data_IF_969705077785
#
_entry.id   IF_969705077785
#
_cell.length_a   1.000
_cell.length_b   1.000
_cell.length_c   1.000
_cell.angle_alpha   90.00
_cell.angle_beta   90.00
_cell.angle_gamma   90.00
#
_symmetry.space_group_name_H-M   'P 1'
#
loop_
_entity.id
_entity.type
_entity.pdbx_description
1 polymer ?
#
# COMPACT_ATOMS: atom_id res chain seq x y z
N UNK A 1 3.39 26.70 0.97
CA UNK A 1 1.91 26.27 1.55
C UNK A 1 1.94 25.12 0.29
N UNK A 2 1.44 24.04 0.96
CA UNK A 2 -0.30 23.90 1.35
C UNK A 2 -0.23 22.76 2.40
N UNK A 3 -0.14 22.59 3.22
CA UNK A 3 -0.95 21.48 4.78
C UNK A 3 -2.04 21.32 3.88
N UNK A 4 -2.32 19.79 3.22
CA UNK A 4 -3.66 18.67 2.92
C UNK A 4 -3.91 18.84 4.79
N UNK A 5 -4.76 18.97 5.29
CA UNK A 5 -5.48 18.65 6.51
C UNK A 5 -6.47 17.56 5.85
N UNK A 6 -6.53 16.28 5.78
CA UNK A 6 -7.03 15.24 5.30
C UNK A 6 -7.89 15.01 7.30
N UNK A 7 -9.21 15.34 7.14
CA UNK A 7 -9.94 15.19 8.32
C UNK A 7 -11.02 13.90 8.20
N UNK A 8 -10.21 12.86 9.18
CA UNK A 8 -10.64 11.60 8.86
C UNK A 8 -12.16 12.08 10.22
N UNK A 9 -13.57 11.77 9.96
CA UNK A 9 -14.86 11.70 11.15
C UNK A 9 -14.85 10.59 11.91
N UNK A 10 -14.32 10.53 12.86
CA UNK A 10 -15.24 9.95 13.97
C UNK A 10 -16.66 10.53 14.81
N UNK A 11 -17.44 9.83 14.79
CA UNK A 11 -18.89 10.46 14.93
C UNK A 11 -18.79 11.55 15.91
N UNK A 12 -19.15 12.50 14.97
CA UNK A 12 -19.10 13.72 15.59
C UNK A 12 -18.51 14.76 15.71
N UNK A 13 -17.05 14.68 16.24
CA UNK A 13 -15.66 15.00 16.77
C UNK A 13 -14.04 14.54 15.50
N UNK A 14 -14.16 15.63 15.16
CA UNK A 14 -12.94 15.74 14.34
C UNK A 14 -11.59 15.20 15.23
N UNK A 15 -10.82 14.34 14.50
CA UNK A 15 -9.14 14.38 15.12
C UNK A 15 -8.54 15.29 14.01
N UNK A 16 -7.55 15.66 15.17
CA UNK A 16 -6.69 16.98 14.40
C UNK A 16 -5.29 16.37 13.69
N UNK A 17 -4.91 15.96 12.74
CA UNK A 17 -4.24 15.39 11.86
C UNK A 17 -2.89 16.03 11.29
N UNK A 18 -1.75 15.87 11.71
CA UNK A 18 -0.62 16.72 10.44
C UNK A 18 0.23 15.53 9.68
N UNK A 19 0.41 15.52 8.42
CA UNK A 19 0.64 14.69 7.50
C UNK A 19 2.29 15.09 7.47
N UNK A 20 3.52 14.10 8.21
CA UNK A 20 4.87 14.66 8.07
C UNK A 20 5.31 13.35 6.46
N UNK A 21 5.94 14.58 5.67
CA UNK A 21 6.13 13.68 4.21
C UNK A 21 7.88 13.85 4.56
N UNK A 22 8.52 14.11 5.27
CA UNK A 22 9.77 13.55 5.51
C UNK A 22 9.75 12.33 5.75
N UNK A 23 9.38 11.71 7.12
CA UNK A 23 8.65 10.58 7.74
C UNK A 23 8.08 9.54 6.61
N UNK A 24 6.89 10.22 5.87
CA UNK A 24 5.74 9.43 5.61
C UNK A 24 4.72 8.99 6.44
N UNK A 25 4.27 9.98 7.73
CA UNK A 25 3.90 9.45 8.99
C UNK A 25 2.61 10.73 8.90
N UNK A 26 1.70 9.89 9.82
CA UNK A 26 0.80 10.89 10.41
C UNK A 26 1.03 10.69 11.66
N UNK A 27 0.60 11.63 12.26
CA UNK A 27 0.55 12.52 13.75
C UNK A 27 -0.83 13.03 13.85
N UNK A 28 -1.43 12.47 15.09
CA UNK A 28 -2.38 12.54 15.62
C UNK A 28 -2.44 13.59 16.97
N UNK A 29 -3.58 14.31 16.92
CA UNK A 29 -3.50 14.45 18.27
C UNK A 29 -3.97 13.76 19.27
N UNK A 30 -3.18 13.92 20.15
CA UNK A 30 -3.21 12.81 21.74
C UNK A 30 -4.98 13.23 22.67
N UNK A 31 -4.87 14.51 22.54
CA UNK A 31 -5.69 15.06 23.43
C UNK A 31 -7.06 15.11 22.54
N UNK A 32 -7.04 15.52 21.18
CA UNK A 32 -8.73 14.78 20.95
C UNK A 32 -9.09 13.64 20.82
N UNK A 33 -7.58 12.74 20.33
CA UNK A 33 -8.33 11.02 20.46
C UNK A 33 -8.67 10.79 22.06
N UNK A 34 -8.13 11.31 23.42
CA UNK A 34 -8.34 11.30 24.74
C UNK A 34 -9.86 11.84 24.75
N UNK A 35 -10.22 13.02 24.31
CA UNK A 35 -11.67 13.65 24.10
C UNK A 35 -12.44 12.86 23.73
N UNK A 36 -12.22 12.05 22.29
CA UNK A 36 -13.33 11.13 21.66
C UNK A 36 -13.59 10.36 23.02
N UNK A 37 -12.27 9.16 23.32
CA UNK A 37 -12.63 7.82 24.11
C UNK A 37 -12.77 7.82 25.35
N UNK A 38 -12.97 9.02 26.13
CA UNK A 38 -13.04 9.22 27.15
C UNK A 38 -14.22 10.07 27.31
N UNK A 39 -14.98 11.06 26.82
CA UNK A 39 -15.84 11.95 26.83
C UNK A 39 -15.37 12.80 28.39
N UNK A 40 -13.99 12.78 28.53
CA UNK A 40 -13.62 13.72 29.69
C UNK A 40 -13.74 15.29 28.81
N UNK A 41 -14.63 15.74 30.25
CA UNK A 41 -14.55 17.31 30.12
C UNK A 41 -12.82 18.33 29.99
N UNK A 42 -11.82 17.38 30.24
CA UNK A 42 -10.91 18.15 30.69
C UNK A 42 -10.08 17.18 30.23
N UNK A 43 -9.67 16.94 28.83
CA UNK A 43 -9.06 15.85 28.36
C UNK A 43 -7.53 15.85 28.49
N UNK A 44 -6.89 17.55 28.65
CA UNK A 44 -6.01 17.67 29.42
C UNK A 44 -5.29 17.39 30.39
N UNK A 45 -6.15 17.50 31.27
CA UNK A 45 -5.79 17.19 32.77
C UNK A 45 -5.72 15.57 32.91
N UNK A 46 -6.49 14.94 32.19
CA UNK A 46 -6.62 13.44 31.81
C UNK A 46 -5.49 12.39 31.60
N UNK A 47 -4.73 13.35 30.46
CA UNK A 47 -3.67 13.56 29.50
C UNK A 47 -2.54 13.45 30.66
N UNK A 48 -2.43 14.69 31.18
CA UNK A 48 -1.70 14.64 32.47
C UNK A 48 -1.43 13.54 33.04
N UNK A 49 -2.76 12.82 33.83
CA UNK A 49 -2.57 11.75 34.66
C UNK A 49 -2.49 10.52 33.96
N UNK A 50 -2.31 10.70 33.27
CA UNK A 50 -1.78 9.23 32.25
C UNK A 50 -0.66 8.93 31.99
N UNK A 51 -0.10 9.93 31.36
CA UNK A 51 1.03 10.34 31.44
C UNK A 51 2.05 10.04 32.44
N UNK A 52 1.57 10.64 33.98
CA UNK A 52 2.14 9.74 35.11
C UNK A 52 2.18 8.37 35.19
N UNK A 53 0.66 7.83 35.17
CA UNK A 53 0.68 6.90 35.18
C UNK A 53 1.65 5.70 34.10
N UNK A 54 2.01 6.15 32.96
CA UNK A 54 2.45 5.47 32.25
C UNK A 54 4.20 5.91 32.66
N UNK A 55 4.23 6.54 33.18
CA UNK A 55 6.17 6.92 33.93
C UNK A 55 6.20 5.54 34.87
N UNK A 56 5.18 5.54 36.02
CA UNK A 56 5.12 4.91 36.95
C UNK A 56 5.47 3.35 36.69
N UNK A 57 4.97 3.00 35.09
CA UNK A 57 5.07 1.70 34.73
C UNK A 57 5.74 0.94 33.80
N UNK A 58 7.06 2.22 34.16
CA UNK A 58 8.05 2.16 32.68
C UNK A 58 7.77 2.44 31.58
N UNK A 59 6.57 2.47 31.01
CA UNK A 59 6.62 3.23 29.59
C UNK A 59 7.35 4.38 29.16
N UNK A 60 8.41 4.40 27.87
CA UNK A 60 8.68 4.98 27.18
C UNK A 60 7.93 5.74 26.42
N UNK A 61 6.78 5.90 26.34
CA UNK A 61 5.71 6.22 25.22
C UNK A 61 5.67 7.30 25.65
N UNK A 62 5.99 8.07 27.05
CA UNK A 62 5.48 9.19 27.26
C UNK A 62 6.63 10.04 27.18
N UNK A 63 8.13 9.90 26.79
CA UNK A 63 8.96 10.13 26.62
C UNK A 63 9.70 10.19 24.77
N UNK A 64 9.26 9.24 24.24
CA UNK A 64 8.47 9.20 22.86
C UNK A 64 7.79 9.97 21.93
N UNK A 65 7.11 10.69 22.19
CA UNK A 65 5.76 11.35 21.61
C UNK A 65 6.52 12.90 21.23
N UNK A 66 6.04 13.60 20.29
CA UNK A 66 6.43 14.50 19.56
C UNK A 66 5.73 15.37 19.89
N UNK A 67 6.21 17.03 19.43
CA UNK A 67 4.86 17.87 19.44
C UNK A 67 5.16 18.79 18.38
N UNK A 68 3.62 19.33 17.74
CA UNK A 68 3.44 19.67 16.57
C UNK A 68 2.45 21.03 16.84
N UNK A 69 2.62 21.93 16.15
CA UNK A 69 2.03 23.21 16.07
C UNK A 69 0.81 23.02 15.49
N UNK A 70 -0.02 22.52 16.13
CA UNK A 70 -1.60 22.83 16.02
C UNK A 70 -2.75 23.95 15.99
N UNK A 71 -3.45 24.26 15.02
CA UNK A 71 -4.84 25.16 15.00
C UNK A 71 -6.02 24.35 16.12
N UNK A 72 -6.62 25.47 17.31
CA UNK A 72 -7.37 25.12 18.26
C UNK A 72 -8.42 25.65 18.04
N UNK A 73 -8.96 25.68 18.91
CA UNK A 73 -10.79 25.94 18.41
C UNK A 73 -10.93 27.71 17.90
N UNK A 74 -9.43 28.42 18.73
CA UNK A 74 -10.20 29.56 18.76
C UNK A 74 -9.13 30.54 17.79
N UNK A 75 -8.90 29.40 16.68
CA UNK A 75 -8.05 29.48 15.46
C UNK A 75 -6.58 29.74 15.19
N UNK A 76 -5.89 30.03 16.93
CA UNK A 76 -4.46 29.94 17.16
C UNK A 76 -3.63 28.83 17.27
N UNK A 77 -2.46 28.71 16.62
CA UNK A 77 -1.23 27.63 16.72
C UNK A 77 -0.93 27.03 18.26
N UNK A 78 -1.09 26.13 18.74
CA UNK A 78 -0.21 25.87 19.61
C UNK A 78 0.31 24.82 19.95
N UNK A 79 1.28 24.56 20.32
CA UNK A 79 2.51 23.25 20.58
C UNK A 79 1.00 22.17 21.10
N UNK A 80 1.08 21.30 20.25
CA UNK A 80 0.68 19.41 20.79
C UNK A 80 1.07 18.88 20.84
N UNK A 81 1.23 17.90 21.89
CA UNK A 81 1.68 16.46 21.83
C UNK A 81 0.63 15.32 20.87
N UNK A 82 1.54 14.86 20.20
CA UNK A 82 0.88 14.29 18.84
C UNK A 82 1.60 12.68 18.85
N UNK A 83 0.92 11.98 18.38
CA UNK A 83 1.36 10.02 18.21
C UNK A 83 1.49 9.61 16.97
N UNK A 84 2.22 9.27 16.50
CA UNK A 84 1.71 8.16 14.91
C UNK A 84 0.99 7.22 15.27
N UNK A 85 0.63 6.19 14.36
CA UNK A 85 -0.17 5.32 14.16
C UNK A 85 0.16 4.04 15.64
N UNK A 86 1.69 3.76 15.60
CA UNK A 86 2.09 2.69 16.40
C UNK A 86 1.38 3.11 17.96
N UNK A 87 2.20 4.52 17.92
CA UNK A 87 2.12 4.85 19.29
C UNK A 87 0.84 5.23 20.04
N UNK A 88 -0.15 5.62 18.85
CA UNK A 88 -1.40 5.92 19.20
C UNK A 88 -2.23 4.49 20.04
N UNK A 89 -1.91 3.26 18.97
CA UNK A 89 -2.64 2.21 19.46
C UNK A 89 -2.25 1.27 20.72
N UNK A 90 -0.74 1.83 21.34
CA UNK A 90 0.12 1.49 22.39
C UNK A 90 -0.82 2.63 23.39
N UNK A 91 -1.06 3.56 22.98
CA UNK A 91 -1.47 4.76 24.27
C UNK A 91 -3.53 4.34 24.65
N UNK A 92 -3.94 3.76 23.21
CA UNK A 92 -5.39 3.60 23.71
C UNK A 92 -5.34 2.42 24.60
N UNK A 93 -4.93 1.22 24.34
CA UNK A 93 -4.46 0.06 25.56
C UNK A 93 -4.40 0.70 26.78
N UNK A 94 -3.88 1.76 27.23
CA UNK A 94 -3.89 2.05 28.74
C UNK A 94 -4.85 2.86 28.75
N UNK A 95 -6.26 3.12 27.77
CA UNK A 95 -7.32 4.32 28.27
C UNK A 95 -8.22 2.99 28.74
N UNK A 96 -8.29 3.41 29.97
CA UNK A 96 -9.64 2.41 30.58
C UNK A 96 -10.93 3.29 30.34
N UNK A 97 -11.35 2.87 29.21
CA UNK A 97 -13.20 3.13 28.59
C UNK A 97 -13.57 2.21 28.04
N UNK A 98 -15.05 2.39 28.15
CA UNK A 98 -15.94 1.83 27.08
C UNK A 98 -15.31 1.93 25.82
N UNK A 99 -15.37 3.24 25.42
CA UNK A 99 -14.92 3.53 23.90
C UNK A 99 -13.78 2.80 23.18
N UNK A 100 -13.29 2.69 24.43
CA UNK A 100 -11.23 1.96 23.65
C UNK A 100 -11.80 0.10 23.10
N UNK A 101 -12.72 -0.25 24.07
CA UNK A 101 -12.62 -1.31 23.90
C UNK A 101 -12.62 -2.43 23.06
N UNK A 102 -13.86 -1.93 21.76
CA UNK A 102 -13.43 -1.42 20.54
C UNK A 102 -12.39 -2.03 19.52
N UNK A 103 -11.53 -1.11 20.19
CA UNK A 103 -10.19 -0.97 19.47
C UNK A 103 -9.23 -2.30 19.97
N UNK A 104 -9.28 -2.02 21.23
CA UNK A 104 -8.04 -3.03 22.32
C UNK A 104 -8.80 -4.37 21.75
N UNK A 105 -10.37 -5.41 21.84
CA UNK A 105 -10.66 -6.14 21.22
C UNK A 105 -10.27 -6.71 19.78
N UNK A 106 -10.04 -5.77 18.62
CA UNK A 106 -9.68 -5.83 17.48
C UNK A 106 -8.33 -6.19 17.57
N UNK A 107 -7.27 -5.10 17.87
CA UNK A 107 -5.70 -5.46 18.84
C UNK A 107 -5.27 -7.03 18.75
N UNK A 108 -6.02 -7.51 20.00
CA UNK A 108 -6.10 -8.49 20.38
C UNK A 108 -6.49 -9.71 19.08
N UNK A 109 -7.39 -9.36 18.53
CA UNK A 109 -7.57 -10.24 16.93
C UNK A 109 -6.72 -10.78 16.26
N UNK A 110 -6.68 -9.19 15.60
CA UNK A 110 -4.85 -9.14 14.91
C UNK A 110 -4.09 -10.09 15.46
N UNK A 111 -3.65 -9.69 16.94
CA UNK A 111 -2.63 -10.22 17.38
C UNK A 111 -2.62 -12.37 17.09
N UNK A 112 -4.17 -12.35 18.15
CA UNK A 112 -4.21 -13.74 18.01
C UNK A 112 -4.06 -14.36 16.19
N UNK A 113 -4.62 -13.50 15.11
CA UNK A 113 -4.56 -14.07 14.14
C UNK A 113 -3.59 -14.04 13.20
N UNK A 114 -2.24 -13.06 14.03
CA UNK A 114 -0.97 -13.44 13.58
C UNK A 114 -0.24 -14.57 14.19
N UNK A 115 -0.71 -14.73 15.30
CA UNK A 115 -0.35 -16.13 16.16
C UNK A 115 -0.28 -17.63 15.33
N UNK A 116 -1.78 -17.31 14.71
CA UNK A 116 -2.55 -18.30 13.49
C UNK A 116 -1.86 -18.44 12.29
N UNK A 117 -1.40 -17.36 11.96
CA UNK A 117 -0.61 -17.36 10.41
C UNK A 117 1.02 -17.98 10.70
N UNK A 118 1.25 -17.43 11.88
CA UNK A 118 3.09 -17.97 11.99
C UNK A 118 3.05 -19.70 11.67
N UNK A 119 1.99 -20.49 12.31
CA UNK A 119 1.79 -21.85 12.35
C UNK A 119 0.56 -22.36 11.79
N UNK A 120 0.25 -21.43 10.67
CA UNK A 120 -0.67 -21.80 9.28
C UNK A 120 -0.29 -20.90 8.12
N UNK A 121 1.29 -20.70 7.56
CA UNK A 121 1.30 -19.27 6.69
C UNK A 121 0.27 -19.14 5.05
N UNK A 122 -0.37 -20.70 5.14
CA UNK A 122 -1.38 -20.20 4.27
C UNK A 122 -2.97 -19.30 4.56
N UNK A 123 -2.92 -18.71 5.82
CA UNK A 123 -3.60 -18.17 6.18
C UNK A 123 -3.41 -16.92 6.19
N UNK A 124 -2.14 -16.40 5.36
CA UNK A 124 -2.30 -15.53 5.02
C UNK A 124 -2.12 -15.12 3.60
N UNK A 125 -2.29 -15.88 2.96
CA UNK A 125 -2.50 -15.50 1.81
C UNK A 125 -3.80 -15.88 1.51
N UNK A 126 -4.54 -16.75 2.24
CA UNK A 126 -6.68 -16.42 1.99
C UNK A 126 -7.30 -15.16 2.48
N UNK A 127 -6.39 -14.15 3.03
CA UNK A 127 -6.37 -12.93 3.95
C UNK A 127 -6.37 -12.26 2.60
N UNK A 128 -5.24 -12.38 2.34
CA UNK A 128 -4.59 -11.91 0.89
C UNK A 128 -5.85 -11.03 0.22
N UNK A 129 -5.99 -12.91 -0.07
CA UNK A 129 -7.14 -12.98 -1.28
C UNK A 129 -8.41 -12.84 -0.84
N UNK A 130 -8.83 -12.65 0.29
CA UNK A 130 -10.45 -11.78 0.64
C UNK A 130 -10.32 -9.96 0.62
N UNK A 131 -9.22 -9.90 1.19
CA UNK A 131 -8.72 -8.24 0.59
C UNK A 131 -9.24 -7.93 -0.71
N UNK A 132 -7.89 -8.35 -1.41
CA UNK A 132 -8.89 -8.32 -2.81
C UNK A 132 -10.03 -8.42 -3.21
N UNK A 133 -10.82 -9.39 -2.95
CA UNK A 133 -12.30 -9.35 -3.42
C UNK A 133 -13.15 -8.44 -2.48
N UNK A 134 -12.91 -8.12 -0.96
CA UNK A 134 -13.03 -6.96 -0.38
C UNK A 134 -13.35 -5.68 -1.42
N UNK A 135 -11.87 -5.60 -1.70
CA UNK A 135 -11.91 -4.49 -2.97
C UNK A 135 -12.73 -4.44 -4.21
N UNK A 136 -12.99 -5.36 -4.57
CA UNK A 136 -14.21 -5.43 -5.63
C UNK A 136 -13.46 -6.31 -6.73
N UNK A 137 -11.97 -6.92 -6.60
CA UNK A 137 -11.41 -7.87 -7.42
C UNK A 137 -12.16 -8.99 -7.76
N UNK A 138 -12.00 -9.38 -9.07
CA UNK A 138 -12.12 -10.46 -9.72
C UNK A 138 -11.54 -11.69 -9.68
N UNK A 139 -12.19 -12.88 -8.88
CA UNK A 139 -11.11 -13.97 -8.81
C UNK A 139 -10.13 -14.39 -10.18
N UNK A 140 -10.48 -14.32 -10.80
CA UNK A 140 -9.37 -14.55 -12.33
C UNK A 140 -8.23 -13.20 -11.87
N UNK A 141 -8.38 -11.93 -11.78
CA UNK A 141 -7.38 -10.67 -11.78
C UNK A 141 -6.33 -11.88 -10.43
N UNK A 142 -7.16 -11.85 -9.00
CA UNK A 142 -6.82 -12.09 -8.10
C UNK A 142 -5.82 -13.28 -8.77
N UNK A 143 -5.87 -14.40 -8.95
CA UNK A 143 -5.29 -15.66 -9.36
C UNK A 143 -4.29 -15.09 -10.15
N UNK A 144 -4.04 -14.52 -11.36
CA UNK A 144 -3.09 -13.83 -12.15
C UNK A 144 -2.49 -12.98 -11.21
N UNK A 145 -2.74 -12.31 -10.05
CA UNK A 145 -1.54 -11.31 -9.21
C UNK A 145 -0.92 -11.99 -8.40
N UNK A 146 -1.48 -13.28 -7.98
CA UNK A 146 -1.08 -14.42 -7.13
C UNK A 146 0.21 -15.18 -7.86
N UNK A 147 0.04 -15.42 -9.30
CA UNK A 147 1.44 -16.04 -9.99
C UNK A 147 2.15 -14.80 -10.47
N UNK A 148 1.75 -13.82 -10.66
CA UNK A 148 2.68 -12.40 -10.91
C UNK A 148 3.63 -12.43 -10.26
N UNK A 149 3.47 -12.70 -8.07
CA UNK A 149 4.05 -12.47 -7.37
C UNK A 149 5.20 -13.61 -7.19
N UNK A 150 5.13 -14.89 -8.06
CA UNK A 150 5.51 -16.08 -7.98
C UNK A 150 7.06 -15.64 -8.95
N UNK A 151 6.41 -15.54 -10.01
CA UNK A 151 7.10 -14.74 -11.35
C UNK A 151 8.25 -13.68 -10.86
N UNK A 152 7.65 -12.66 -10.35
CA UNK A 152 8.80 -11.90 -9.40
C UNK A 152 9.77 -11.91 -8.79
N UNK A 153 9.03 -13.34 -7.84
CA UNK A 153 9.81 -13.98 -6.78
C UNK A 153 11.38 -14.56 -7.36
N UNK A 154 10.82 -15.23 -8.04
CA UNK A 154 11.76 -16.19 -9.16
C UNK A 154 12.95 -15.10 -9.66
N UNK A 155 12.54 -13.99 -10.63
CA UNK A 155 13.44 -13.00 -11.26
C UNK A 155 13.99 -12.33 -9.77
N UNK A 156 13.47 -12.09 -9.30
CA UNK A 156 14.37 -11.04 -7.77
C UNK A 156 15.26 -12.29 -7.03
N UNK A 157 15.10 -13.31 -6.89
CA UNK A 157 15.93 -14.52 -6.67
C UNK A 157 17.10 -14.88 -7.75
N UNK A 158 17.13 -14.69 -8.46
CA UNK A 158 17.73 -14.75 -9.77
C UNK A 158 18.85 -13.85 -10.00
N UNK A 159 17.88 -12.46 -9.48
CA UNK A 159 19.09 -11.48 -9.09
C UNK A 159 19.46 -11.12 -7.75
N UNK A 160 19.43 -12.22 -6.38
CA UNK A 160 20.44 -12.19 -5.61
C UNK A 160 21.32 -13.24 -5.53
N UNK A 161 20.91 -14.43 -6.27
CA UNK A 161 21.89 -15.20 -7.13
C UNK A 161 23.31 -14.99 -7.80
N UNK A 162 23.23 -13.72 -8.41
CA UNK A 162 24.05 -13.02 -9.64
C UNK A 162 24.81 -12.19 -8.50
N UNK A 163 24.51 -11.99 -7.41
CA UNK A 163 25.39 -10.71 -6.19
C UNK A 163 24.42 -9.36 -6.63
N UNK A 164 23.18 -9.44 -7.01
CA UNK A 164 22.75 -7.91 -6.88
C UNK A 164 22.14 -7.45 -5.22
N UNK A 165 22.11 -6.44 -5.30
CA UNK A 165 21.79 -5.88 -3.73
C UNK A 165 20.54 -5.32 -3.98
N UNK A 166 19.90 -5.67 -3.01
CA UNK A 166 18.12 -5.40 -2.96
C UNK A 166 17.86 -3.87 -2.71
N UNK A 167 16.95 -2.73 -3.20
CA UNK A 167 17.07 -1.72 -3.24
C UNK A 167 16.83 -0.99 -4.71
N UNK A 168 17.73 -0.26 -4.68
CA UNK A 168 18.03 0.86 -5.78
C UNK A 168 18.51 -0.14 -7.29
N UNK A 169 19.21 -1.11 -7.04
CA UNK A 169 19.52 -2.19 -8.12
C UNK A 169 18.32 -2.86 -9.07
N UNK A 170 18.02 -3.56 -8.05
CA UNK A 170 16.58 -4.29 -8.46
C UNK A 170 15.04 -3.23 -8.72
N UNK A 171 15.32 -2.32 -8.19
CA UNK A 171 14.08 -0.52 -8.69
C UNK A 171 14.36 -0.20 -10.26
N UNK A 172 16.09 0.07 -10.29
CA UNK A 172 16.37 0.03 -11.65
C UNK A 172 15.92 -0.82 -12.48
N UNK A 173 16.45 -2.51 -12.35
CA UNK A 173 16.77 -3.25 -13.26
C UNK A 173 14.91 -3.71 -13.90
N UNK A 174 13.73 -3.10 -12.70
CA UNK A 174 12.49 -3.45 -12.78
C UNK A 174 11.82 -1.64 -13.66
N UNK A 175 12.94 -0.99 -12.91
CA UNK A 175 12.32 -0.05 -14.15
C UNK A 175 12.65 -0.02 -15.95
N UNK A 176 13.71 -0.82 -15.94
CA UNK A 176 14.50 -0.81 -17.23
C UNK A 176 13.00 -1.96 -18.40
N UNK A 177 13.08 -3.02 -17.48
CA UNK A 177 12.27 -3.98 -17.52
C UNK A 177 10.63 -3.59 -18.11
N UNK A 178 10.52 -2.68 -16.96
CA UNK A 178 9.04 -2.24 -17.63
C UNK A 178 8.82 -0.87 -18.51
N UNK A 179 10.11 -0.33 -18.73
CA UNK A 179 10.26 0.61 -19.94
C UNK A 179 10.21 0.22 -21.25
N UNK A 180 10.97 -1.35 -21.19
CA UNK A 180 11.11 -1.89 -22.11
C UNK A 180 10.04 -2.50 -22.83
N UNK A 181 9.45 -2.84 -22.07
CA UNK A 181 7.57 -3.46 -22.88
C UNK A 181 6.85 -2.49 -22.91
N UNK A 182 6.75 -1.49 -21.68
CA UNK A 182 5.18 -0.53 -22.03
C UNK A 182 5.37 0.58 -22.38
N UNK A 183 6.90 0.80 -22.88
CA UNK A 183 7.72 2.15 -23.17
C UNK A 183 7.54 3.06 -22.28
N UNK A 184 7.51 3.12 -20.82
CA UNK A 184 7.02 4.05 -19.82
C UNK A 184 7.75 3.51 -18.54
N UNK A 185 8.93 3.99 -17.96
CA UNK A 185 9.23 4.34 -16.79
C UNK A 185 7.99 3.68 -15.76
N UNK A 186 7.86 3.39 -14.32
CA UNK A 186 7.52 2.67 -13.00
C UNK A 186 6.35 4.11 -12.94
N UNK A 187 7.58 5.25 -12.58
CA UNK A 187 7.01 6.78 -12.52
C UNK A 187 5.42 7.39 -14.04
N UNK A 188 6.47 7.27 -14.48
CA UNK A 188 5.15 7.62 -15.76
C UNK A 188 4.22 7.05 -16.03
N UNK A 189 3.97 5.76 -15.39
CA UNK A 189 3.17 4.57 -15.41
C UNK A 189 2.42 4.58 -14.60
N UNK A 190 2.64 4.83 -13.56
CA UNK A 190 1.98 5.27 -12.42
C UNK A 190 1.31 6.59 -12.58
N UNK A 191 1.67 7.74 -13.10
CA UNK A 191 1.02 9.02 -13.87
C UNK A 191 0.09 8.38 -14.76
N UNK A 192 0.31 8.11 -15.76
CA UNK A 192 -1.06 7.44 -16.53
C UNK A 192 -1.90 7.18 -16.06
N UNK A 193 -2.01 6.40 -15.31
CA UNK A 193 -3.21 5.30 -14.57
C UNK A 193 -3.63 6.28 -13.58
N UNK A 194 -2.92 7.49 -13.15
CA UNK A 194 -3.58 8.28 -12.30
C UNK A 194 -3.48 7.72 -10.44
N UNK A 195 -2.22 7.22 -10.29
CA UNK A 195 -1.95 6.71 -9.42
C UNK A 195 -0.56 7.77 -8.43
N UNK A 196 -0.74 7.22 -7.01
CA UNK A 196 0.37 8.25 -6.29
C UNK A 196 1.12 7.90 -5.59
N UNK A 197 0.61 6.73 -4.40
CA UNK A 197 1.16 5.72 -3.43
C UNK A 197 0.70 4.27 -4.33
N UNK A 198 -0.44 3.92 -4.72
CA UNK A 198 -0.92 2.84 -4.78
C UNK A 198 0.21 1.81 -5.79
N UNK A 199 -0.06 0.80 -5.55
CA UNK A 199 0.91 -0.26 -6.11
C UNK A 199 0.47 -0.18 -7.93
N UNK A 200 1.28 -0.53 -8.94
CA UNK A 200 1.29 0.04 -10.17
C UNK A 200 0.70 -1.49 -10.61
N UNK A 201 0.65 -2.48 -10.65
CA UNK A 201 0.17 -4.05 -10.94
C UNK A 201 -1.14 -4.04 -10.40
N UNK A 202 -1.31 -2.96 -9.12
CA UNK A 202 -2.65 -3.74 -8.60
C UNK A 202 -3.83 -3.10 -9.44
N UNK A 203 -3.15 -2.02 -10.22
CA UNK A 203 -4.03 -1.44 -11.34
C UNK A 203 -3.68 -1.05 -12.89
N UNK A 204 -2.98 -2.59 -13.18
CA UNK A 204 -2.51 -3.37 -14.38
C UNK A 204 -3.93 -4.09 -14.33
N UNK A 205 -4.88 -3.83 -15.81
CA UNK A 205 -5.17 -4.65 -16.37
C UNK A 205 -4.83 -6.36 -16.38
N UNK A 206 -5.58 -7.16 -17.09
CA UNK A 206 -5.37 -8.73 -16.63
C UNK A 206 -4.01 -8.59 -18.32
N UNK A 207 -4.06 -8.41 -19.11
CA UNK A 207 -3.42 -8.27 -20.23
C UNK A 207 -2.04 -7.44 -19.89
N UNK A 208 -2.01 -6.19 -19.41
CA UNK A 208 -1.02 -5.70 -18.93
C UNK A 208 0.00 -6.17 -17.45
N UNK A 209 -0.84 -7.10 -16.83
CA UNK A 209 -0.48 -8.09 -16.09
C UNK A 209 0.66 -9.31 -16.79
N UNK A 210 -0.13 -10.12 -17.81
CA UNK A 210 0.57 -11.12 -18.22
C UNK A 210 1.38 -10.42 -19.14
N UNK A 211 1.88 -9.45 -19.89
CA UNK A 211 2.75 -9.03 -20.26
C UNK A 211 3.95 -8.88 -19.66
N UNK A 212 3.58 -8.10 -17.93
CA UNK A 212 4.78 -7.94 -17.32
C UNK A 212 5.32 -8.98 -16.46
N UNK A 213 4.34 -10.29 -16.59
CA UNK A 213 4.68 -11.80 -16.12
C UNK A 213 5.66 -12.25 -16.96
N UNK A 214 5.58 -12.20 -18.54
CA UNK A 214 6.21 -12.39 -19.55
C UNK A 214 7.49 -11.57 -19.43
N UNK A 215 7.45 -10.44 -19.32
CA UNK A 215 8.49 -9.50 -19.41
C UNK A 215 9.69 -10.27 -17.98
N UNK A 216 9.00 -10.37 -16.94
CA UNK A 216 9.90 -10.62 -16.00
C UNK A 216 10.67 -12.08 -15.78
N UNK A 217 9.51 -12.99 -16.08
CA UNK A 217 9.74 -14.42 -16.81
C UNK A 217 11.29 -14.64 -17.90
N UNK A 218 11.14 -13.79 -19.06
CA UNK A 218 11.88 -13.19 -19.72
C UNK A 218 13.28 -13.30 -19.01
N UNK A 219 13.02 -12.03 -18.24
CA UNK A 219 14.84 -11.82 -18.38
C UNK A 219 15.19 -12.59 -17.04
N UNK A 220 14.51 -13.23 -16.43
CA UNK A 220 14.74 -14.49 -15.33
C UNK A 220 15.63 -16.05 -16.34
N UNK A 221 15.09 -16.01 -17.06
CA UNK A 221 15.00 -17.42 -18.17
C UNK A 221 16.72 -16.67 -18.76
N UNK A 222 17.05 -15.51 -19.37
CA UNK A 222 17.68 -14.96 -20.53
C UNK A 222 19.00 -14.76 -19.63
N UNK A 223 18.63 -14.48 -17.79
CA UNK A 223 20.18 -14.20 -17.23
C UNK A 223 20.27 -15.46 -16.92
N UNK A 224 19.66 -17.06 -16.58
CA UNK A 224 20.19 -17.68 -16.23
C UNK A 224 20.93 -18.51 -16.90
N UNK A 225 20.57 -18.10 -18.36
CA UNK A 225 21.42 -18.91 -20.01
C UNK A 225 22.63 -17.97 -20.42
N UNK A 226 22.33 -16.42 -19.90
CA UNK A 226 23.59 -15.79 -20.12
C UNK A 226 24.93 -15.24 -19.20
N UNK A 227 24.05 -16.04 -17.75
CA UNK A 227 24.77 -15.76 -16.69
C UNK A 227 25.89 -14.12 -16.22
N UNK A 228 24.90 -13.15 -16.31
CA UNK A 228 26.06 -11.53 -16.73
C UNK A 228 26.53 -12.02 -15.59
N UNK A 229 27.88 -11.00 -15.55
CA UNK A 229 29.15 -10.83 -14.57
C UNK A 229 28.65 -9.68 -13.80
N UNK A 230 27.69 -8.85 -14.12
CA UNK A 230 27.56 -7.47 -13.17
C UNK A 230 26.48 -6.56 -13.46
N UNK A 231 26.32 -5.59 -12.75
CA UNK A 231 25.35 -5.01 -12.94
C UNK A 231 24.75 -4.10 -14.26
N UNK A 232 25.91 -3.96 -14.80
CA UNK A 232 25.66 -3.29 -16.37
C UNK A 232 25.12 -4.33 -17.60
N UNK A 233 25.77 -5.58 -17.17
CA UNK A 233 25.24 -6.45 -17.45
C UNK A 233 24.02 -6.75 -17.57
N UNK A 234 23.67 -7.08 -16.50
CA UNK A 234 22.01 -7.47 -15.83
C UNK A 234 21.28 -6.08 -16.15
N UNK A 235 21.59 -5.12 -16.35
CA UNK A 235 20.75 -4.17 -17.32
C UNK A 235 20.63 -4.52 -18.86
N UNK A 236 21.57 -4.68 -19.22
CA UNK A 236 21.33 -5.76 -21.02
C UNK A 236 20.42 -6.60 -20.71
N UNK A 237 20.62 -7.97 -19.97
CA UNK A 237 19.69 -8.96 -19.87
C UNK A 237 17.93 -8.34 -19.40
N UNK A 238 18.21 -7.16 -18.41
CA UNK A 238 16.76 -6.82 -18.16
C UNK A 238 15.85 -5.75 -19.37
N UNK A 239 16.92 -4.97 -20.48
CA UNK A 239 16.38 -5.02 -21.66
C UNK A 239 15.51 -5.56 -23.09
N UNK A 240 16.32 -6.95 -22.82
CA UNK A 240 16.57 -8.31 -23.52
C UNK A 240 14.96 -9.22 -22.82
N UNK A 241 15.13 -9.20 -22.08
CA UNK A 241 12.83 -9.85 -21.15
C UNK A 241 12.59 -8.86 -21.14
N UNK A 242 12.28 -7.75 -20.99
CA UNK A 242 11.57 -6.67 -21.34
C UNK A 242 11.08 -6.19 -23.27
N UNK A 243 12.42 -6.36 -23.80
CA UNK A 243 11.86 -6.65 -25.15
C UNK A 243 11.15 -7.80 -25.39
N UNK A 244 11.41 -9.01 -25.25
CA UNK A 244 10.21 -10.04 -25.29
C UNK A 244 8.99 -9.83 -25.61
N UNK A 245 8.42 -9.74 -24.31
CA UNK A 245 7.25 -8.52 -24.22
C UNK A 245 6.75 -7.46 -24.96
N UNK A 246 7.60 -6.72 -25.04
CA UNK A 246 7.48 -5.44 -26.52
C UNK A 246 6.78 -6.32 -27.21
N UNK A 247 7.76 -7.07 -28.06
CA UNK A 247 7.26 -7.71 -29.48
C UNK A 247 5.96 -8.59 -29.30
N UNK A 248 5.73 -9.20 -27.63
CA UNK A 248 3.93 -10.00 -27.94
C UNK A 248 2.95 -8.63 -27.84
N UNK A 249 3.37 -7.31 -26.91
CA UNK A 249 2.41 -6.41 -27.21
C UNK A 249 2.62 -6.08 -28.11
N UNK A 250 3.53 -5.74 -29.01
CA UNK A 250 3.31 -5.22 -30.23
C UNK A 250 2.22 -5.74 -31.46
N UNK A 251 2.40 -7.04 -31.44
CA UNK A 251 2.06 -7.88 -32.64
C UNK A 251 0.40 -8.16 -32.05
N UNK A 252 0.31 -8.07 -30.55
CA UNK A 252 -1.22 -8.21 -30.07
C UNK A 252 -2.08 -6.61 -30.14
N UNK A 253 -1.39 -5.48 -30.08
CA UNK A 253 -1.81 -4.61 -30.71
C UNK A 253 -2.11 -4.58 -32.23
N UNK A 254 -1.27 -4.46 -32.57
CA UNK A 254 -1.65 -4.58 -34.47
C UNK A 254 -2.82 -5.57 -35.08
N UNK A 255 -2.69 -7.06 -33.98
CA UNK A 255 -4.29 -7.51 -34.42
C UNK A 255 -5.00 -7.80 -33.74
N UNK A 256 -5.53 -6.85 -32.66
CA UNK A 256 -6.47 -6.07 -32.06
C UNK A 256 -7.05 -4.42 -32.41
N UNK A 257 -5.98 -4.01 -33.15
CA UNK A 257 -6.32 -2.51 -33.39
C UNK A 257 -6.14 -1.52 -32.01
N UNK A 258 -6.05 -2.01 -30.76
CA UNK A 258 -6.27 -2.08 -29.35
C UNK A 258 -4.97 -1.91 -28.56
N UNK A 259 -4.46 -0.45 -28.08
CA UNK A 259 -3.87 -0.08 -27.10
C UNK A 259 -3.50 -1.25 -25.92
N UNK A 260 -2.58 -1.70 -25.66
CA UNK A 260 -2.74 -2.52 -24.13
C UNK A 260 -2.30 -1.60 -22.92
N UNK A 261 -1.28 -0.54 -23.23
CA UNK A 261 -0.75 0.43 -21.93
C UNK A 261 -1.87 1.52 -21.92
N UNK A 262 -2.59 1.16 -20.90
CA UNK A 262 -3.49 2.45 -20.67
C UNK A 262 -4.05 2.73 -19.34
N UNK A 263 -4.38 4.19 -19.50
CA UNK A 263 -4.92 4.91 -18.35
C UNK A 263 -5.48 4.55 -17.31
N UNK A 264 -6.41 3.21 -17.99
CA UNK A 264 -7.30 2.44 -17.24
C UNK A 264 -6.86 1.85 -15.52
N UNK A 265 -7.27 2.30 -14.87
CA UNK A 265 -7.15 2.02 -13.52
C UNK A 265 -7.84 0.64 -12.60
N UNK A 266 -7.51 0.18 -11.06
CA UNK A 266 -8.68 -0.65 -10.93
C UNK A 266 -9.89 0.02 -10.20
N UNK A 267 -9.92 1.06 -9.52
CA UNK A 267 -11.04 1.94 -9.43
C UNK A 267 -11.99 2.12 -10.08
N UNK A 268 -11.55 2.79 -11.91
CA UNK A 268 -12.45 2.87 -12.97
C UNK A 268 -12.80 1.67 -13.80
N UNK A 269 -12.08 0.63 -13.66
CA UNK A 269 -12.39 -0.64 -14.24
C UNK A 269 -13.27 -1.50 -13.57
N UNK A 270 -13.28 -0.89 -11.71
CA UNK A 270 -14.53 -1.87 -10.38
C UNK A 270 -16.07 -0.75 -11.22
N UNK A 271 -15.98 0.86 -11.17
CA UNK A 271 -17.28 1.00 -11.59
C UNK A 271 -17.54 1.30 -12.67
N UNK A 272 -16.82 0.50 -13.81
CA UNK A 272 -17.41 0.37 -15.08
C UNK A 272 -18.28 -0.89 -15.05
N UNK A 273 -17.50 -2.10 -14.32
CA UNK A 273 -18.31 -3.19 -13.76
C UNK A 273 -19.48 -3.00 -13.52
N UNK A 274 -19.66 -2.19 -12.40
CA UNK A 274 -20.91 -2.08 -11.73
C UNK A 274 -21.91 -1.29 -12.21
N UNK A 275 -21.22 -0.32 -13.17
CA UNK A 275 -22.84 0.37 -13.94
C UNK A 275 -23.18 -0.54 -15.36
N UNK A 276 -22.30 -1.48 -15.78
CA UNK A 276 -22.86 -2.69 -16.80
C UNK A 276 -23.77 -3.64 -15.69
N UNK A 277 -23.34 -4.11 -14.64
CA UNK A 277 -24.43 -4.79 -14.07
C UNK A 277 -25.56 -4.04 -13.64
N UNK A 278 -25.68 -2.71 -13.94
CA UNK A 278 -26.66 -2.17 -13.43
C UNK A 278 -27.84 -1.92 -14.78
N UNK A 279 -26.91 -1.86 -15.90
CA UNK A 279 -27.75 -2.03 -17.47
C UNK A 279 -29.06 -2.95 -17.45
N UNK A 280 -30.15 -3.01 -17.32
CA UNK A 280 -31.01 -3.97 -17.99
C UNK A 280 -30.97 -4.51 -19.39
N UNK A 281 -30.31 -5.80 -19.40
CA UNK A 281 -30.04 -6.91 -20.64
C UNK A 281 -31.84 -6.08 -21.33
N UNK A 282 -31.46 -5.12 -22.02
CA UNK A 282 -32.42 -5.32 -23.32
C UNK A 282 -32.25 -6.72 -23.81
N UNK A 283 -33.36 -7.49 -23.50
CA UNK A 283 -34.21 -8.96 -24.08
C UNK A 283 -34.61 -8.26 -25.34
N UNK A 284 -33.81 -7.95 -26.55
CA UNK A 284 -34.46 -7.89 -27.47
C UNK A 284 -35.39 -9.30 -28.04
N UNK A 285 -36.36 -8.88 -28.42
CA UNK A 285 -37.86 -9.83 -29.03
C UNK A 285 -37.28 -10.47 -30.29
#
# INVERSE_FOLDING_TARGET
MTKRVEIKIFEEKTVRTVWDAESEKWYFSIIDVIEILTDSPRPRKYWNALKTKLKVEGSELSHKLGQLKMQSADGKFYLTDVADTEQLFRLIQSIPSPKAEPFKQWLAQVAAERLDEMQDPELTIDRAMEQYVKLGYSENWINQRLKSIEIRKELTDEWKKRGLKEGVQFATLTDIITKAWSDKTTKEYKVLKGLKKENLRDNMTNTELILNMLAEASTKDISAATNPKDFEDSKQVARQGGNVAKVARKELEAKTGKNVVTSLNANTALQLNEVNKKKPKNKKK
#
